data_IF_435274138147
#
_entry.id   IF_435274138147
#
_cell.length_a   1.000
_cell.length_b   1.000
_cell.length_c   1.000
_cell.angle_alpha   90.00
_cell.angle_beta   90.00
_cell.angle_gamma   90.00
#
_symmetry.space_group_name_H-M   'P 1'
#
loop_
_entity.id
_entity.type
_entity.pdbx_description
1 polymer ?
#
# COMPACT_ATOMS: atom_id res chain seq x y z
N UNK A 1 12.82 0.28 17.17
CA UNK A 1 12.35 1.73 16.83
C UNK A 1 12.82 3.04 17.47
N UNK A 2 13.12 3.89 17.09
CA UNK A 2 13.18 4.79 17.56
C UNK A 2 12.31 6.15 18.17
N UNK A 3 12.92 7.07 18.98
CA UNK A 3 11.30 7.82 19.36
C UNK A 3 10.24 8.57 18.46
N UNK A 4 11.38 9.38 17.25
CA UNK A 4 10.21 9.29 16.02
C UNK A 4 9.38 8.57 15.46
N UNK A 5 9.76 7.58 15.05
CA UNK A 5 9.03 6.27 15.01
C UNK A 5 7.82 6.45 15.37
N UNK A 6 8.12 6.20 17.01
CA UNK A 6 6.63 5.81 18.28
C UNK A 6 5.89 7.01 18.41
N UNK A 7 6.53 8.18 17.64
CA UNK A 7 6.09 9.25 17.77
C UNK A 7 4.61 9.23 16.61
N UNK A 8 5.34 9.06 15.40
CA UNK A 8 4.69 8.83 14.08
C UNK A 8 3.90 7.76 14.42
N UNK A 9 4.42 6.41 14.65
CA UNK A 9 3.11 5.57 15.14
C UNK A 9 2.14 5.92 16.03
N UNK A 10 1.72 6.64 17.14
CA UNK A 10 1.51 6.98 18.01
C UNK A 10 0.36 7.95 17.51
N UNK A 11 0.64 9.48 16.33
CA UNK A 11 -0.26 10.27 16.04
C UNK A 11 -1.36 8.81 14.80
N UNK A 12 -0.66 7.76 14.04
CA UNK A 12 -0.65 7.19 12.97
C UNK A 12 -2.33 6.53 13.95
N UNK A 13 -2.19 6.04 15.02
CA UNK A 13 -3.28 4.58 15.46
C UNK A 13 -4.21 5.64 16.33
N UNK A 14 -3.81 7.26 16.70
CA UNK A 14 -5.04 8.18 17.13
C UNK A 14 -5.46 8.16 15.92
N UNK A 15 -5.52 8.44 14.83
CA UNK A 15 -6.49 8.61 13.91
C UNK A 15 -7.16 7.70 13.56
N UNK A 16 -6.76 6.23 13.86
CA UNK A 16 -7.96 5.75 13.36
C UNK A 16 -8.71 5.49 14.96
N UNK A 17 -8.15 5.55 16.17
CA UNK A 17 -8.55 5.65 17.03
C UNK A 17 -8.67 6.80 18.19
N UNK A 18 -9.62 8.24 18.15
CA UNK A 18 -9.78 9.18 18.77
C UNK A 18 -9.18 9.02 20.12
N UNK A 19 -10.48 7.97 21.01
CA UNK A 19 -10.68 8.32 22.28
C UNK A 19 -8.92 7.53 22.64
N UNK A 20 -7.94 7.29 22.12
CA UNK A 20 -6.93 6.66 22.85
C UNK A 20 -5.84 7.39 22.55
N UNK A 21 -5.57 8.70 23.48
CA UNK A 21 -5.26 9.69 23.25
C UNK A 21 -3.54 8.97 22.51
N UNK A 22 -2.99 10.69 21.97
CA UNK A 22 -1.70 10.00 21.70
C UNK A 22 -0.49 10.23 22.17
N UNK A 23 -0.82 11.41 23.08
CA UNK A 23 0.66 10.81 24.26
C UNK A 23 0.61 9.80 24.99
N UNK A 24 -0.87 8.82 25.65
CA UNK A 24 -0.79 7.64 26.06
C UNK A 24 -0.24 6.73 25.10
N UNK A 25 -0.56 6.57 23.86
CA UNK A 25 -0.52 5.48 23.00
C UNK A 25 1.66 5.84 22.99
N UNK A 26 1.96 7.01 22.71
CA UNK A 26 3.75 7.61 22.60
C UNK A 26 3.99 6.60 23.78
N UNK A 27 3.37 6.75 24.98
CA UNK A 27 4.07 6.02 26.57
C UNK A 27 4.01 4.58 26.47
N UNK A 28 2.76 4.07 26.15
CA UNK A 28 2.97 2.75 25.76
C UNK A 28 3.79 1.96 24.72
N UNK A 29 3.53 2.80 23.39
CA UNK A 29 4.73 2.05 22.60
C UNK A 29 6.60 2.05 22.49
N UNK A 30 6.38 3.59 23.49
CA UNK A 30 7.74 3.52 23.40
C UNK A 30 8.30 2.74 24.95
N UNK A 31 7.01 2.28 25.75
CA UNK A 31 7.27 1.48 26.83
C UNK A 31 7.48 -0.17 26.62
N UNK A 32 6.47 -0.47 25.28
CA UNK A 32 6.18 -2.30 25.48
C UNK A 32 6.69 -2.36 24.06
N UNK A 33 6.77 -1.38 22.83
CA UNK A 33 6.90 -1.76 21.28
C UNK A 33 8.25 -0.80 20.93
N UNK A 34 9.38 -0.48 21.83
CA UNK A 34 10.39 -0.02 20.88
C UNK A 34 11.64 -1.31 20.25
N UNK A 35 11.32 -2.06 21.47
CA UNK A 35 12.23 -3.15 20.66
C UNK A 35 12.05 -3.43 20.06
N UNK A 36 10.57 -3.93 19.31
CA UNK A 36 10.20 -4.46 17.84
C UNK A 36 10.60 -3.45 16.65
N UNK A 37 10.78 -4.29 15.61
CA UNK A 37 10.81 -3.16 14.29
C UNK A 37 9.66 -1.98 13.68
N UNK A 38 9.46 -1.16 13.35
CA UNK A 38 9.03 -0.38 13.13
C UNK A 38 7.92 -1.20 12.64
N UNK A 39 7.88 -1.65 11.56
CA UNK A 39 7.25 -2.63 10.61
C UNK A 39 6.16 -3.23 11.08
N UNK A 40 6.05 -4.08 12.00
CA UNK A 40 5.98 -5.41 12.82
C UNK A 40 4.93 -4.39 13.96
N UNK A 41 5.50 -3.49 14.63
CA UNK A 41 4.65 -2.48 15.27
C UNK A 41 3.53 -2.34 14.72
N UNK A 42 3.66 -1.53 13.58
CA UNK A 42 2.70 -0.98 12.84
C UNK A 42 1.50 -2.01 12.29
N UNK A 43 2.20 -2.79 11.87
CA UNK A 43 1.14 -4.16 11.22
C UNK A 43 0.40 -4.79 12.87
N UNK A 44 0.96 -4.59 13.59
CA UNK A 44 0.47 -5.11 14.65
C UNK A 44 -0.56 -3.63 15.45
N UNK A 45 -0.25 -2.69 15.82
CA UNK A 45 -1.14 -2.04 16.11
C UNK A 45 -2.55 -1.26 15.44
N UNK A 46 -2.23 -1.46 13.80
CA UNK A 46 -3.36 -0.95 12.91
C UNK A 46 -4.05 -2.56 13.26
N UNK A 47 -3.97 -3.56 13.21
CA UNK A 47 -5.13 -4.56 13.11
C UNK A 47 -5.42 -4.24 14.53
N UNK A 48 -4.85 -3.84 15.81
CA UNK A 48 -5.69 -4.24 16.96
C UNK A 48 -6.63 -2.98 16.90
N UNK A 49 -6.29 -1.94 16.18
CA UNK A 49 -6.76 -0.48 16.49
C UNK A 49 -8.20 -0.83 15.63
N UNK A 50 -8.30 -1.43 14.49
CA UNK A 50 -9.39 -1.40 13.33
C UNK A 50 -10.24 -3.22 13.83
N UNK A 51 -10.01 -3.92 14.84
CA UNK A 51 -10.91 -4.92 15.53
C UNK A 51 -11.81 -3.87 16.19
N UNK A 52 -12.89 -3.88 16.15
CA UNK A 52 -14.07 -3.58 16.77
C UNK A 52 -14.42 -4.15 17.89
N UNK A 53 -13.68 -5.11 18.24
CA UNK A 53 -13.91 -5.91 19.87
C UNK A 53 -12.64 -5.39 20.36
N UNK A 54 -11.81 -4.54 20.09
CA UNK A 54 -10.68 -4.44 20.55
C UNK A 54 -11.23 -2.94 21.51
N UNK A 55 -10.94 -2.91 22.72
CA UNK A 55 -11.84 -1.73 23.58
C UNK A 55 -10.09 -0.68 24.15
N UNK A 56 -9.13 -1.72 24.08
CA UNK A 56 -7.69 -1.15 24.26
C UNK A 56 -6.41 -1.66 23.78
N UNK A 57 -5.47 -0.49 23.51
CA UNK A 57 -3.87 -0.80 22.57
C UNK A 57 -3.35 -1.97 23.49
N UNK A 58 -3.61 -2.31 25.21
CA UNK A 58 -3.08 -3.04 25.71
C UNK A 58 -3.03 -4.61 25.07
N UNK A 59 -4.04 -4.89 24.39
CA UNK A 59 -4.47 -5.98 23.42
C UNK A 59 -3.44 -6.25 22.46
N UNK A 60 -2.55 -5.66 22.18
CA UNK A 60 -1.46 -5.84 21.05
C UNK A 60 -0.33 -6.27 21.52
N UNK A 61 -0.22 -7.01 22.93
CA UNK A 61 0.25 -7.62 23.89
C UNK A 61 0.44 -9.09 23.83
N UNK A 62 -1.02 -9.18 23.82
CA UNK A 62 -1.46 -10.30 23.66
C UNK A 62 -0.81 -11.50 22.65
N UNK A 63 0.04 -12.83 22.18
CA UNK A 63 0.39 -13.78 21.77
C UNK A 63 -1.19 -13.93 20.41
N UNK A 64 -1.67 -13.18 19.63
CA UNK A 64 -2.56 -12.78 18.88
C UNK A 64 -2.49 -12.99 17.41
N UNK A 65 -3.32 -13.31 16.37
CA UNK A 65 -2.61 -13.68 14.60
C UNK A 65 -2.35 -12.47 14.71
N UNK A 66 -2.12 -10.67 14.67
CA UNK A 66 -1.39 -9.98 14.23
C UNK A 66 -0.23 -9.54 14.10
N UNK A 67 0.46 -10.41 14.84
CA UNK A 67 2.22 -10.96 15.04
C UNK A 67 2.34 -11.92 13.43
N UNK A 68 1.37 -12.98 13.61
CA UNK A 68 1.59 -13.99 12.59
C UNK A 68 1.45 -12.57 11.38
N UNK A 69 0.61 -12.18 11.19
CA UNK A 69 0.29 -11.34 9.99
C UNK A 69 1.70 -10.15 9.90
N UNK A 70 2.04 -9.40 10.64
CA UNK A 70 3.60 -8.92 10.89
C UNK A 70 4.60 -9.89 10.40
N UNK A 71 4.95 -10.97 10.82
CA UNK A 71 5.98 -11.82 10.18
C UNK A 71 6.18 -12.02 8.29
N UNK A 72 4.79 -11.72 8.13
CA UNK A 72 4.61 -12.54 6.44
C UNK A 72 5.54 -11.94 5.54
N UNK A 73 6.79 -11.46 5.38
CA UNK A 73 7.90 -11.43 5.19
C UNK A 73 8.61 -12.83 4.83
N UNK A 74 8.39 -14.03 4.77
CA UNK A 74 8.52 -15.55 4.63
C UNK A 74 7.77 -15.48 3.22
N UNK A 75 8.48 -14.46 2.08
CA UNK A 75 7.97 -14.94 0.86
C UNK A 75 6.31 -15.21 0.15
N UNK A 76 5.76 -14.79 0.36
CA UNK A 76 4.33 -15.65 0.06
C UNK A 76 4.58 -15.37 -1.34
N UNK A 77 4.52 -16.71 -1.68
CA UNK A 77 4.28 -16.98 -3.34
C UNK A 77 4.18 -15.41 -4.56
N UNK A 78 4.51 -15.33 -5.08
CA UNK A 78 4.05 -14.28 -5.95
C UNK A 78 2.53 -15.01 -6.25
N UNK A 79 1.13 -14.86 -6.54
CA UNK A 79 0.23 -15.40 -6.75
C UNK A 79 0.68 -15.84 -8.75
N UNK A 80 0.51 -17.38 -8.75
CA UNK A 80 1.07 -17.44 -10.34
C UNK A 80 -0.18 -16.66 -11.27
N UNK A 81 0.10 -15.48 -11.20
CA UNK A 81 -1.06 -14.93 -12.55
C UNK A 81 -1.04 -16.12 -13.76
N UNK A 82 0.31 -17.23 -14.04
CA UNK A 82 0.21 -17.98 -14.97
C UNK A 82 -1.34 -18.70 -15.35
N UNK A 83 -1.96 -18.85 -13.95
CA UNK A 83 -2.56 -19.87 -14.31
C UNK A 83 -3.98 -18.78 -15.23
N UNK A 84 -3.92 -17.40 -14.92
CA UNK A 84 -4.75 -16.74 -15.41
C UNK A 84 -4.74 -16.31 -17.01
N UNK A 85 -3.18 -16.61 -17.46
CA UNK A 85 -2.88 -16.76 -18.49
C UNK A 85 -2.18 -15.29 -19.21
N UNK A 86 -2.54 -14.58 -18.54
CA UNK A 86 -2.46 -13.10 -18.90
C UNK A 86 -1.20 -12.74 -18.66
N UNK A 87 -0.05 -11.93 -19.67
CA UNK A 87 1.15 -11.12 -19.34
C UNK A 87 0.84 -9.85 -18.05
N UNK A 88 1.45 -9.43 -17.16
CA UNK A 88 1.29 -8.22 -16.62
C UNK A 88 2.34 -7.44 -17.35
N UNK A 89 2.53 -6.99 -18.23
CA UNK A 89 2.78 -6.26 -18.76
C UNK A 89 1.85 -5.40 -20.08
N UNK A 90 0.94 -6.45 -20.60
CA UNK A 90 0.27 -6.37 -21.73
C UNK A 90 -1.24 -7.23 -21.15
N UNK A 91 -2.47 -6.65 -21.26
CA UNK A 91 -3.44 -6.99 -20.70
C UNK A 91 -4.22 -8.14 -21.61
N UNK A 92 -3.82 -8.32 -23.29
CA UNK A 92 -4.21 -8.44 -24.34
C UNK A 92 -3.89 -9.57 -24.80
N UNK A 93 -3.59 -10.58 -24.32
CA UNK A 93 -3.23 -11.68 -24.76
C UNK A 93 -3.21 -13.02 -23.38
N UNK A 94 -3.83 -14.17 -23.80
CA UNK A 94 -3.37 -15.67 -23.19
C UNK A 94 -2.24 -16.60 -23.48
N UNK A 95 -1.40 -16.85 -22.79
CA UNK A 95 -0.17 -17.43 -23.30
C UNK A 95 0.26 -19.15 -22.61
N UNK A 96 0.60 -19.96 -23.56
CA UNK A 96 0.88 -21.30 -23.17
C UNK A 96 2.62 -20.89 -23.24
N UNK A 97 3.59 -20.98 -22.17
CA UNK A 97 4.72 -21.18 -21.77
C UNK A 97 5.70 -19.73 -21.77
N UNK A 98 7.07 -20.12 -21.21
CA UNK A 98 8.01 -19.01 -21.02
C UNK A 98 8.66 -18.59 -21.55
N UNK A 99 8.70 -18.07 -23.14
CA UNK A 99 9.41 -18.37 -23.91
C UNK A 99 8.67 -17.03 -25.22
N UNK A 100 7.86 -16.26 -24.69
CA UNK A 100 7.60 -15.00 -25.53
C UNK A 100 7.78 -13.72 -26.06
N UNK A 101 8.41 -12.85 -26.84
CA UNK A 101 8.95 -11.18 -27.08
C UNK A 101 7.89 -10.83 -27.10
N UNK A 102 7.75 -9.83 -26.08
CA UNK A 102 6.64 -8.77 -26.24
C UNK A 102 6.55 -7.74 -27.01
N UNK A 103 6.34 -7.63 -28.63
CA UNK A 103 5.96 -7.02 -29.16
C UNK A 103 4.83 -6.33 -29.28
N UNK A 104 5.25 -4.71 -28.81
CA UNK A 104 3.87 -3.82 -28.65
C UNK A 104 3.02 -4.24 -30.20
N UNK A 105 1.36 -4.58 -29.77
CA UNK A 105 0.78 -4.30 -30.99
C UNK A 105 0.97 -2.73 -31.35
N UNK A 106 0.86 -2.83 -32.97
CA UNK A 106 0.51 -1.43 -33.42
C UNK A 106 -0.29 -0.58 -32.75
N UNK A 107 0.07 0.19 -32.76
CA UNK A 107 -1.61 1.03 -32.40
C UNK A 107 -2.24 1.24 -33.26
N UNK A 108 -3.69 1.08 -33.29
CA UNK A 108 -5.26 1.25 -33.62
C UNK A 108 -4.93 2.20 -33.91
N UNK A 109 -5.41 2.67 -35.18
CA UNK A 109 -6.08 4.58 -35.35
C UNK A 109 -6.54 5.00 -35.35
N UNK A 110 -7.63 4.72 -34.05
CA UNK A 110 -8.46 5.16 -33.00
C UNK A 110 -8.15 5.42 -31.71
N UNK A 111 -6.58 4.83 -31.57
CA UNK A 111 -5.82 5.37 -30.64
C UNK A 111 -4.90 6.56 -31.10
N UNK A 112 -4.49 6.22 -32.04
CA UNK A 112 -3.45 7.02 -33.03
C UNK A 112 -4.23 8.75 -33.14
N UNK A 113 -5.14 8.52 -33.36
CA UNK A 113 -6.27 9.51 -33.59
C UNK A 113 -7.03 10.34 -32.14
N UNK A 114 -7.16 9.58 -31.53
CA UNK A 114 -7.23 10.20 -29.82
C UNK A 114 -5.64 10.70 -29.06
N UNK A 115 -4.99 10.10 -29.27
CA UNK A 115 -3.68 10.77 -28.82
C UNK A 115 -3.67 12.01 -29.63
N UNK A 116 -3.66 12.23 -31.33
CA UNK A 116 -3.55 13.62 -31.63
C UNK A 116 -4.47 14.49 -31.42
N UNK A 117 -5.80 14.27 -31.41
CA UNK A 117 -6.81 15.08 -30.34
C UNK A 117 -6.00 15.51 -29.24
N UNK A 118 -5.99 14.50 -28.36
CA UNK A 118 -5.17 15.24 -27.28
C UNK A 118 -4.24 16.20 -26.82
N UNK A 119 -3.31 15.91 -28.31
CA UNK A 119 -2.04 16.94 -28.18
C UNK A 119 -2.18 18.20 -29.16
N UNK A 120 -3.48 18.29 -29.74
CA UNK A 120 -4.00 19.69 -29.95
C UNK A 120 -4.58 20.36 -29.02
N UNK A 121 -5.08 20.03 -28.07
CA UNK A 121 -5.96 20.23 -26.98
C UNK A 121 -5.39 21.19 -25.83
N UNK A 122 -3.71 19.88 -25.53
CA UNK A 122 -2.50 21.00 -24.69
C UNK A 122 -1.89 22.10 -25.37
N UNK A 123 -1.99 22.16 -26.34
CA UNK A 123 -1.16 23.12 -27.11
C UNK A 123 -2.21 24.69 -27.07
N UNK A 124 -3.55 24.26 -27.04
CA UNK A 124 -4.86 25.81 -26.66
C UNK A 124 -4.71 26.26 -25.69
N UNK A 125 -4.15 25.70 -24.35
CA UNK A 125 -3.75 26.23 -23.32
C UNK A 125 -2.76 27.34 -23.08
N UNK A 126 -2.06 27.84 -24.11
CA UNK A 126 -1.16 28.39 -23.39
C UNK A 126 -0.96 29.66 -24.27
N UNK A 127 -2.22 30.30 -24.92
CA UNK A 127 -2.55 31.54 -25.71
C UNK A 127 -3.58 32.04 -25.19
N UNK A 128 -3.61 32.08 -24.18
CA UNK A 128 -4.82 32.95 -23.81
C UNK A 128 -4.36 33.20 -22.12
N UNK A 129 -2.75 33.82 -21.62
CA UNK A 129 -2.59 34.68 -20.61
C UNK A 129 -1.22 35.74 -21.36
N UNK A 130 -1.78 36.14 -22.41
CA UNK A 130 -1.37 37.63 -22.01
C UNK A 130 -1.90 39.07 -22.39
N UNK A 131 -1.80 39.98 -21.77
CA UNK A 131 -1.91 41.53 -22.61
C UNK A 131 -3.42 41.72 -23.41
#
# INVERSE_FOLDING_TARGET
MNQVECARLAAAVNHYRPEWPQASLLSFITKNLAARAYRDAAVALTWVATDPATETPARVLENGPWWVAARADEKAPTPDNSVAGKCPRCPAWTIPGDGHACTPAEPTEAYRRARADLAAHTTDSEETSDG
#
